data_IF_470018074564
#
_entry.id   IF_470018074564
#
_cell.length_a   1.000
_cell.length_b   1.000
_cell.length_c   1.000
_cell.angle_alpha   90.00
_cell.angle_beta   90.00
_cell.angle_gamma   90.00
#
_symmetry.space_group_name_H-M   'P 1'
#
loop_
_entity.id
_entity.type
_entity.pdbx_description
1 polymer ?
#
# COMPACT_ATOMS: atom_id res chain seq x y z
N UNK A 1 -8.40 17.01 8.37
CA UNK A 1 -9.25 16.02 9.72
C UNK A 1 -10.71 16.64 8.80
N UNK A 2 -10.74 17.36 8.44
CA UNK A 2 -12.46 17.48 8.07
C UNK A 2 -13.30 16.68 6.87
N UNK A 3 -11.99 16.88 5.93
CA UNK A 3 -12.05 15.65 4.97
C UNK A 3 -12.15 14.44 5.27
N UNK A 4 -11.41 13.88 6.28
CA UNK A 4 -11.15 12.89 6.58
C UNK A 4 -12.78 11.97 7.55
N UNK A 5 -13.03 13.19 7.95
CA UNK A 5 -14.71 12.74 8.59
C UNK A 5 -16.08 13.09 7.76
N UNK A 6 -15.70 13.77 6.89
CA UNK A 6 -16.67 13.77 5.91
C UNK A 6 -16.86 12.25 4.84
N UNK A 7 -15.52 11.73 4.37
CA UNK A 7 -15.37 10.38 3.93
C UNK A 7 -15.68 9.15 4.60
N UNK A 8 -15.57 9.23 6.10
CA UNK A 8 -15.97 7.88 6.66
C UNK A 8 -17.32 8.51 7.17
N UNK A 9 -18.32 9.55 6.70
CA UNK A 9 -19.58 10.01 7.68
C UNK A 9 -20.02 9.34 6.15
N UNK A 10 -19.35 9.82 4.84
CA UNK A 10 -19.88 9.31 3.46
C UNK A 10 -20.00 7.42 3.33
N UNK A 11 -19.49 6.49 4.32
CA UNK A 11 -19.21 5.44 4.16
C UNK A 11 -18.09 4.58 4.00
N UNK A 12 -16.93 5.58 3.80
CA UNK A 12 -15.61 4.82 3.69
C UNK A 12 -15.17 4.52 5.04
N UNK A 13 -14.94 2.94 4.86
CA UNK A 13 -14.03 2.44 6.12
C UNK A 13 -12.72 2.89 6.79
N UNK A 14 -12.26 3.47 5.50
CA UNK A 14 -10.45 3.68 5.40
C UNK A 14 -10.28 4.68 4.92
N UNK A 15 -9.74 5.84 5.20
CA UNK A 15 -9.10 6.71 4.38
C UNK A 15 -7.22 6.99 4.09
N UNK A 16 -7.08 6.95 2.42
CA UNK A 16 -5.49 6.66 2.32
C UNK A 16 -4.78 7.89 2.43
N UNK A 17 -4.03 8.46 2.97
CA UNK A 17 -3.46 9.85 3.29
C UNK A 17 -2.04 9.76 2.58
N UNK A 18 -1.69 10.20 1.00
CA UNK A 18 -0.36 10.37 0.80
C UNK A 18 0.50 11.71 0.81
N UNK A 19 0.54 12.32 -0.22
CA UNK A 19 1.04 13.90 -0.27
C UNK A 19 0.44 14.91 0.94
N UNK A 20 -0.48 14.81 1.55
CA UNK A 20 -0.81 16.01 3.07
C UNK A 20 0.04 15.28 3.85
N UNK A 21 0.94 13.97 4.23
CA UNK A 21 1.32 13.24 5.70
C UNK A 21 2.76 13.78 5.24
N UNK A 22 3.45 14.54 4.19
CA UNK A 22 4.56 14.53 3.78
C UNK A 22 4.44 16.10 4.06
N UNK A 23 3.60 17.15 4.22
CA UNK A 23 3.26 18.59 4.41
C UNK A 23 2.84 18.52 5.68
N UNK A 24 2.58 17.70 6.37
CA UNK A 24 1.93 17.75 7.78
C UNK A 24 1.51 16.11 8.09
N UNK A 25 2.58 15.67 8.70
CA UNK A 25 2.37 14.31 9.35
C UNK A 25 1.64 14.51 10.91
N UNK A 26 1.37 15.57 11.50
CA UNK A 26 0.12 15.78 12.36
C UNK A 26 -1.05 15.59 11.99
N UNK A 27 -1.25 15.75 10.66
CA UNK A 27 -3.29 15.17 9.90
C UNK A 27 -2.74 13.78 10.41
N UNK A 28 -2.21 12.92 10.19
CA UNK A 28 -2.16 11.13 11.13
C UNK A 28 -2.69 10.99 12.30
N UNK A 29 -2.17 11.99 12.90
CA UNK A 29 -1.64 11.94 14.36
C UNK A 29 -3.21 11.90 14.78
N UNK A 30 -3.59 13.07 14.50
CA UNK A 30 -4.51 13.67 14.95
C UNK A 30 -5.97 12.95 14.13
N UNK A 31 -6.19 12.46 12.80
CA UNK A 31 -6.57 11.87 12.41
C UNK A 31 -7.04 10.06 13.20
N UNK A 32 -5.71 9.75 13.66
CA UNK A 32 -6.15 8.16 14.57
C UNK A 32 -6.46 8.62 15.54
N UNK A 33 -6.38 9.65 16.49
CA UNK A 33 -6.76 10.19 17.65
C UNK A 33 -8.61 10.53 17.72
N UNK A 34 -8.92 10.56 16.69
CA UNK A 34 -10.16 11.12 16.14
C UNK A 34 -10.96 9.97 16.12
N UNK A 35 -10.46 9.19 14.98
CA UNK A 35 -11.26 8.30 14.25
C UNK A 35 -10.84 6.90 14.29
N UNK A 36 -9.87 6.26 15.01
CA UNK A 36 -8.90 5.03 15.42
C UNK A 36 -7.91 5.28 14.08
N UNK A 37 -6.99 4.25 14.73
CA UNK A 37 -5.84 4.08 13.23
C UNK A 37 -6.30 3.58 12.54
N UNK A 38 -7.20 2.47 12.78
CA UNK A 38 -7.86 1.43 11.86
C UNK A 38 -8.27 2.11 10.51
N UNK A 39 -8.95 3.50 10.70
CA UNK A 39 -9.43 4.60 9.72
C UNK A 39 -8.14 5.37 8.95
N UNK A 40 -6.91 5.52 9.58
CA UNK A 40 -6.17 5.94 8.80
C UNK A 40 -5.10 5.38 7.78
N UNK A 41 -5.02 4.92 7.06
CA UNK A 41 -4.62 4.25 6.07
C UNK A 41 -2.72 5.60 5.50
N UNK A 42 -1.87 4.92 5.68
CA UNK A 42 -0.64 6.12 5.32
C UNK A 42 -0.57 5.25 3.55
N UNK A 43 -0.47 5.79 2.84
CA UNK A 43 -0.48 6.01 1.01
C UNK A 43 1.59 6.49 1.00
N UNK A 44 1.94 5.29 0.24
CA UNK A 44 3.45 6.03 0.47
C UNK A 44 3.72 5.46 -1.51
N UNK A 45 4.42 6.17 -1.95
CA UNK A 45 4.73 5.79 -3.44
C UNK A 45 6.41 6.07 -3.28
N UNK A 46 6.33 4.49 -3.82
CA UNK A 46 8.08 4.61 -3.90
C UNK A 46 8.75 4.51 -5.60
N UNK A 47 10.12 4.63 -5.88
CA UNK A 47 10.91 4.71 -6.51
C UNK A 47 12.39 4.04 -6.29
N UNK A 48 12.98 3.03 -7.11
CA UNK A 48 14.53 2.56 -6.88
C UNK A 48 15.38 3.68 -7.44
N UNK A 49 16.15 4.57 -6.56
CA UNK A 49 16.97 5.21 -7.12
C UNK A 49 18.41 4.85 -6.35
N UNK A 50 19.30 4.37 -7.33
CA UNK A 50 20.58 4.34 -7.15
C UNK A 50 20.80 3.42 -5.81
N UNK A 51 19.91 2.08 -6.24
CA UNK A 51 19.79 1.04 -5.24
C UNK A 51 19.24 0.82 -4.28
N UNK A 52 18.77 2.21 -3.73
CA UNK A 52 17.58 2.57 -2.54
C UNK A 52 16.51 2.88 -3.00
N UNK A 53 15.78 3.07 -1.68
CA UNK A 53 13.91 3.45 -2.30
C UNK A 53 13.90 4.64 -1.70
N UNK A 54 13.32 5.40 -2.57
CA UNK A 54 13.34 6.74 -2.17
C UNK A 54 11.64 6.54 -2.25
N UNK A 55 10.81 7.81 -1.28
CA UNK A 55 9.47 7.92 -1.05
C UNK A 55 9.27 9.60 -1.85
N UNK A 56 8.02 9.32 -2.84
CA UNK A 56 7.31 10.42 -3.49
C UNK A 56 6.31 10.57 -3.31
N UNK A 57 5.94 11.97 -3.46
CA UNK A 57 4.81 12.29 -3.48
C UNK A 57 3.86 13.25 -4.81
N UNK A 58 2.72 13.94 -4.94
CA UNK A 58 2.08 13.97 -6.25
C UNK A 58 1.69 13.01 -6.91
N UNK A 59 1.50 11.65 -6.66
CA UNK A 59 1.85 10.87 -7.92
C UNK A 59 2.88 10.00 -8.62
N UNK A 60 4.07 10.36 -7.07
CA UNK A 60 5.40 10.06 -7.93
C UNK A 60 5.85 11.10 -8.69
N UNK A 61 5.76 12.54 -8.58
CA UNK A 61 6.52 13.38 -9.20
C UNK A 61 7.75 14.19 -8.50
N UNK A 62 7.32 14.30 -7.20
CA UNK A 62 8.00 15.04 -6.08
C UNK A 62 8.41 14.06 -5.28
N UNK A 63 9.98 13.82 -5.20
CA UNK A 63 11.38 13.03 -4.46
C UNK A 63 10.58 13.97 -2.70
N UNK A 64 10.24 13.34 -2.02
CA UNK A 64 10.21 14.00 -0.94
C UNK A 64 11.53 13.88 0.28
N UNK A 65 12.42 14.00 -0.28
CA UNK A 65 13.61 13.26 0.41
C UNK A 65 13.84 12.22 1.43
N UNK A 66 12.74 11.54 1.82
CA UNK A 66 12.67 10.18 2.49
C UNK A 66 12.89 8.98 1.99
N UNK A 67 13.56 8.27 2.55
CA UNK A 67 13.61 6.75 2.08
C UNK A 67 12.48 6.00 2.78
N UNK A 68 11.92 5.11 1.91
CA UNK A 68 11.25 4.21 2.50
C UNK A 68 11.18 4.18 4.04
N UNK A 69 12.22 3.26 4.40
CA UNK A 69 12.85 2.72 5.65
C UNK A 69 12.72 3.59 6.79
N UNK A 70 13.04 5.02 6.33
CA UNK A 70 12.39 6.31 7.54
C UNK A 70 10.80 6.42 7.61
N UNK A 71 9.81 6.52 6.21
CA UNK A 71 8.78 7.13 6.23
C UNK A 71 7.94 6.22 7.04
N UNK A 72 8.39 5.01 6.49
CA UNK A 72 7.37 3.62 7.01
C UNK A 72 6.80 3.77 8.43
N UNK A 73 8.40 4.16 9.20
CA UNK A 73 8.33 4.16 10.86
C UNK A 73 7.69 5.25 11.17
N UNK A 74 8.04 6.12 10.93
CA UNK A 74 7.37 7.77 10.80
C UNK A 74 6.15 7.75 10.66
N UNK A 75 5.47 7.66 9.44
CA UNK A 75 4.09 7.25 9.80
C UNK A 75 3.11 5.85 10.80
N UNK A 76 3.88 5.44 10.90
CA UNK A 76 3.06 4.15 11.99
C UNK A 76 3.59 4.71 13.45
N UNK A 77 4.58 5.35 13.85
CA UNK A 77 4.62 6.32 14.91
C UNK A 77 3.88 7.28 14.92
N UNK A 78 3.51 8.02 13.88
CA UNK A 78 2.51 9.06 13.77
C UNK A 78 1.08 8.24 14.22
N UNK A 79 0.58 6.83 14.05
CA UNK A 79 -0.54 6.18 14.31
C UNK A 79 -1.30 5.49 13.26
N UNK A 80 -0.77 5.76 11.78
CA UNK A 80 -1.35 5.07 10.51
C UNK A 80 -1.67 3.39 10.94
N UNK A 81 -2.58 3.11 11.09
CA UNK A 81 -2.97 1.73 11.47
C UNK A 81 -2.63 0.42 10.11
N UNK A 82 -2.37 1.39 8.91
CA UNK A 82 -2.00 0.66 7.60
C UNK A 82 -1.35 1.24 6.64
N UNK A 83 -0.49 0.38 5.91
CA UNK A 83 0.57 1.11 4.72
C UNK A 83 -0.14 0.34 3.54
N UNK A 84 -0.56 1.50 2.37
CA UNK A 84 -0.86 1.49 1.20
C UNK A 84 1.10 1.22 0.26
N UNK A 85 1.81 0.62 0.03
CA UNK A 85 2.46 0.76 -0.60
C UNK A 85 3.18 0.49 -2.08
N UNK A 86 2.90 1.29 -3.14
CA UNK A 86 2.94 1.36 -4.57
C UNK A 86 4.64 1.57 -4.96
N UNK A 87 5.19 0.55 -5.86
CA UNK A 87 5.93 0.83 -6.55
C UNK A 87 5.14 1.57 -7.91
N UNK A 88 5.91 3.05 -8.23
CA UNK A 88 5.52 4.32 -9.03
C UNK A 88 6.53 3.38 -10.62
N UNK A 89 7.31 2.90 -10.33
CA UNK A 89 7.99 2.07 -11.60
C UNK A 89 7.50 1.02 -12.09
N UNK A 90 6.64 0.41 -11.17
CA UNK A 90 5.95 -0.60 -11.81
C UNK A 90 4.56 -0.60 -11.90
N UNK A 91 4.06 0.47 -11.78
CA UNK A 91 2.47 0.22 -11.53
C UNK A 91 2.06 0.64 -13.05
N UNK A 92 1.05 -0.21 -13.79
CA UNK A 92 0.93 0.00 -14.84
C UNK A 92 1.46 -1.36 -16.00
N UNK A 93 2.81 -2.05 -15.61
CA UNK A 93 3.39 -2.70 -16.26
C UNK A 93 3.04 -4.10 -16.47
N UNK A 94 2.36 -4.43 -15.65
CA UNK A 94 2.14 -6.12 -15.57
C UNK A 94 3.11 -6.47 -15.38
N UNK A 95 4.66 -6.44 -14.78
CA UNK A 95 5.50 -7.18 -14.28
C UNK A 95 5.78 -7.75 -13.47
N UNK A 96 4.93 -7.76 -12.45
CA UNK A 96 5.14 -8.30 -11.01
C UNK A 96 5.54 -6.91 -9.80
N UNK A 97 5.33 -7.05 -8.63
CA UNK A 97 4.88 -6.66 -7.61
C UNK A 97 6.67 -5.99 -7.19
N UNK A 98 7.46 -5.21 -6.56
CA UNK A 98 8.63 -5.32 -6.43
C UNK A 98 8.40 -5.57 -4.62
N UNK A 99 9.13 -7.22 -5.12
CA UNK A 99 8.65 -8.11 -3.77
C UNK A 99 9.88 -7.42 -2.61
N UNK A 100 10.92 -7.11 -3.17
CA UNK A 100 12.42 -6.44 -2.16
C UNK A 100 11.43 -5.20 -1.39
N UNK A 101 11.18 -4.63 -1.98
CA UNK A 101 10.37 -2.99 -1.44
C UNK A 101 9.40 -3.53 -0.30
N UNK A 102 8.76 -4.38 -0.91
CA UNK A 102 7.59 -4.69 0.06
C UNK A 102 7.88 -5.31 1.24
N UNK A 103 9.15 -6.16 1.42
CA UNK A 103 9.75 -7.10 2.41
C UNK A 103 10.20 -5.92 3.52
N UNK A 104 11.04 -4.82 2.55
CA UNK A 104 11.51 -3.77 3.37
C UNK A 104 10.70 -3.42 4.73
N UNK A 105 9.61 -2.81 3.68
CA UNK A 105 8.71 -1.80 4.76
C UNK A 105 7.89 -3.37 6.17
N UNK A 106 7.51 -4.55 5.42
CA UNK A 106 7.24 -5.37 6.22
C UNK A 106 8.18 -6.04 7.26
N UNK A 107 9.36 -6.15 7.10
CA UNK A 107 9.96 -6.31 8.27
C UNK A 107 10.37 -5.27 9.08
N UNK A 108 10.10 -4.03 8.86
CA UNK A 108 10.25 -2.69 9.72
C UNK A 108 9.39 -2.25 10.49
N UNK A 109 7.73 -2.68 10.37
CA UNK A 109 6.41 -2.26 10.77
C UNK A 109 5.86 -3.53 11.34
N UNK A 110 4.97 -3.30 12.11
CA UNK A 110 3.89 -4.31 12.66
C UNK A 110 2.33 -4.17 12.00
N UNK A 111 2.01 -2.71 11.08
CA UNK A 111 0.68 -3.03 10.85
C UNK A 111 0.99 -3.82 9.49
N UNK A 112 -0.53 -3.79 8.86
CA UNK A 112 -0.53 -4.57 7.66
C UNK A 112 0.01 -3.45 6.56
N UNK A 113 0.94 -4.48 5.48
CA UNK A 113 1.13 -3.55 3.84
C UNK A 113 0.68 -4.35 3.41
N UNK A 114 -0.33 -3.33 2.24
CA UNK A 114 -0.73 -3.41 1.17
C UNK A 114 0.12 -3.38 -0.05
N UNK A 115 0.56 -4.34 -0.74
CA UNK A 115 1.02 -4.26 -1.83
C UNK A 115 0.56 -3.46 -2.95
N UNK A 116 1.31 -2.58 -3.63
CA UNK A 116 0.14 -1.85 -5.04
C UNK A 116 1.20 -1.63 -5.89
N UNK A 117 0.61 -1.88 -7.15
CA UNK A 117 2.01 -1.33 -8.88
C UNK A 117 2.29 -2.90 -9.11
N UNK A 118 1.96 -3.05 -10.06
CA UNK A 118 3.00 -4.14 -11.23
C UNK A 118 2.38 -5.72 -11.28
N UNK A 119 1.37 -5.66 -10.59
CA UNK A 119 0.34 -7.29 -10.95
C UNK A 119 0.29 -7.57 -12.57
N UNK A 120 0.48 -8.56 -12.68
CA UNK A 120 0.51 -8.93 -13.97
C UNK A 120 -0.38 -9.93 -14.25
N UNK A 121 -0.20 -11.31 -13.28
CA UNK A 121 -0.86 -12.28 -13.25
C UNK A 121 -0.83 -12.87 -11.22
N UNK A 122 -2.07 -14.02 -11.33
CA UNK A 122 -2.24 -14.39 -9.74
C UNK A 122 -0.82 -15.06 -9.30
N UNK A 123 0.51 -15.39 -9.95
CA UNK A 123 1.33 -16.04 -9.23
C UNK A 123 2.49 -14.66 -8.59
N UNK A 124 2.63 -13.84 -8.99
CA UNK A 124 2.55 -12.29 -8.87
C UNK A 124 1.99 -11.96 -7.37
N UNK A 125 0.83 -12.21 -7.61
CA UNK A 125 -0.03 -11.75 -5.97
C UNK A 125 0.45 -12.36 -4.91
N UNK A 126 0.48 -14.02 -5.24
CA UNK A 126 1.05 -15.17 -4.33
C UNK A 126 2.81 -14.65 -3.77
N UNK A 127 3.44 -14.64 -4.97
CA UNK A 127 4.55 -13.66 -4.09
C UNK A 127 5.38 -12.68 -3.79
N UNK A 128 4.01 -11.60 -3.79
CA UNK A 128 3.81 -10.52 -2.64
C UNK A 128 3.69 -10.96 -1.40
N UNK A 129 2.77 -11.42 -1.03
CA UNK A 129 2.32 -12.44 0.20
C UNK A 129 3.38 -13.04 0.87
N UNK A 130 3.60 -13.84 -0.09
CA UNK A 130 4.72 -15.40 0.84
C UNK A 130 6.07 -14.75 1.00
N UNK A 131 6.70 -13.96 0.20
CA UNK A 131 8.35 -13.75 0.03
C UNK A 131 8.46 -12.30 0.55
N UNK A 132 7.36 -11.18 -0.05
CA UNK A 132 7.25 -9.75 0.44
C UNK A 132 6.34 -9.77 1.86
N UNK A 133 5.77 -10.63 2.56
CA UNK A 133 4.96 -10.39 3.68
C UNK A 133 4.05 -9.31 3.53
N UNK A 134 3.41 -9.28 2.65
CA UNK A 134 1.90 -8.69 2.20
C UNK A 134 1.09 -9.02 2.99
N UNK A 135 0.25 -8.28 3.62
CA UNK A 135 -0.71 -8.79 4.11
C UNK A 135 -2.10 -8.43 3.64
N UNK A 136 -1.63 -7.78 2.33
CA UNK A 136 -3.24 -7.87 1.08
C UNK A 136 -2.50 -7.26 0.15
N UNK A 137 -2.96 -7.40 -1.15
CA UNK A 137 -2.63 -6.95 -2.22
C UNK A 137 -3.61 -6.04 -3.32
N UNK A 138 -3.22 -5.04 -3.58
CA UNK A 138 -3.70 -4.45 -4.85
C UNK A 138 -3.52 -4.31 -5.89
N UNK A 139 -4.40 -4.81 -6.75
CA UNK A 139 -4.61 -4.54 -8.23
C UNK A 139 -5.17 -4.01 -9.38
N UNK A 140 -4.80 -3.41 -10.57
CA UNK A 140 -5.62 -2.57 -11.69
C UNK A 140 -5.73 -2.78 -12.71
N UNK A 141 -4.57 -2.68 -13.55
CA UNK A 141 -4.20 -2.43 -14.88
C UNK A 141 -4.39 -4.51 -15.13
N UNK A 142 -4.61 -5.72 -14.42
CA UNK A 142 -4.65 -6.75 -14.64
C UNK A 142 -5.94 -7.06 -15.23
N UNK A 143 -7.22 -6.71 -14.08
CA UNK A 143 -8.17 -6.65 -14.44
C UNK A 143 -8.77 -5.35 -15.65
N UNK A 144 -8.22 -4.41 -16.30
CA UNK A 144 -8.86 -3.92 -16.96
C UNK A 144 -8.27 -4.42 -18.41
N UNK A 145 -7.24 -4.92 -18.40
CA UNK A 145 -6.36 -5.41 -19.83
C UNK A 145 -6.09 -6.90 -20.28
N UNK A 146 -7.12 -7.63 -19.28
CA UNK A 146 -6.94 -8.91 -19.41
C UNK A 146 -7.90 -9.52 -18.92
N UNK A 147 -8.44 -10.97 -19.32
CA UNK A 147 -9.49 -11.61 -18.89
C UNK A 147 -9.74 -11.83 -17.56
N UNK A 148 -8.22 -11.84 -17.10
CA UNK A 148 -8.26 -12.25 -15.44
C UNK A 148 -9.24 -11.43 -14.70
N UNK A 149 -9.79 -12.69 -13.32
CA UNK A 149 -10.77 -11.84 -12.62
C UNK A 149 -10.20 -11.28 -10.72
N UNK A 150 -10.75 -10.69 -9.95
CA UNK A 150 -10.55 -10.94 -8.69
C UNK A 150 -11.01 -12.21 -8.18
N UNK A 151 -11.75 -12.65 -8.46
CA UNK A 151 -12.35 -14.09 -7.93
C UNK A 151 -11.50 -14.85 -8.11
N UNK A 152 -10.85 -14.83 -9.56
CA UNK A 152 -9.94 -16.46 -9.48
C UNK A 152 -8.67 -16.10 -9.19
N UNK A 153 -8.57 -14.48 -8.79
CA UNK A 153 -7.25 -14.50 -8.17
C UNK A 153 -7.21 -14.84 -6.41
N UNK A 154 -8.66 -15.28 -5.91
CA UNK A 154 -8.58 -15.53 -4.83
C UNK A 154 -9.01 -16.91 -4.96
N UNK A 155 -9.38 -17.72 -6.02
CA UNK A 155 -9.51 -19.13 -5.99
C UNK A 155 -7.62 -19.89 -5.99
N UNK A 156 -6.72 -19.27 -6.93
CA UNK A 156 -5.70 -19.16 -7.08
C UNK A 156 -4.98 -18.88 -5.98
N UNK A 157 -5.26 -17.90 -4.95
CA UNK A 157 -4.13 -17.44 -3.69
C UNK A 157 -5.14 -18.94 -2.37
N UNK A 158 -6.31 -18.85 -2.66
CA UNK A 158 -6.31 -20.31 -1.39
C UNK A 158 -6.11 -21.32 -1.84
N UNK A 159 -6.05 -22.16 -3.29
CA UNK A 159 -5.89 -23.46 -3.54
C UNK A 159 -4.37 -23.49 -2.99
N UNK A 160 -3.40 -21.91 -2.68
CA UNK A 160 -2.03 -22.63 -2.12
C UNK A 160 -2.38 -21.97 -0.70
N UNK A 161 -3.18 -21.80 -0.49
CA UNK A 161 -3.48 -22.16 1.35
C UNK A 161 -3.11 -20.74 2.13
N UNK A 162 -3.29 -19.30 0.88
CA UNK A 162 -3.64 -18.27 1.37
C UNK A 162 -4.90 -17.76 1.93
N UNK A 163 -5.39 -17.45 3.07
CA UNK A 163 -6.55 -17.10 3.56
C UNK A 163 -7.15 -15.95 2.60
N UNK A 164 -8.24 -16.38 2.38
CA UNK A 164 -9.02 -15.14 1.34
C UNK A 164 -10.64 -15.52 1.69
N UNK A 165 -11.37 -14.37 1.26
CA UNK A 165 -12.60 -13.94 1.80
C UNK A 165 -13.31 -14.88 0.05
N UNK A 166 -13.82 -15.66 -0.49
CA UNK A 166 -14.98 -16.03 -1.45
C UNK A 166 -16.36 -15.96 -0.98
N UNK A 167 -16.20 -14.21 -1.21
CA UNK A 167 -17.98 -14.22 -1.22
C UNK A 167 -18.95 -13.37 -1.97
#
# INVERSE_FOLDING_TARGET
IEQIRQLLRAGADKVAINSAAYDNLELITEGARLFGSQCIVASIDCRKIDGSYRCFSHNGEVDTGYSLEEWVQKVVEAGAGEILLTSVELDGTMQGYDVEMIKIATELVNVPVIASGGAGNYEDMYQAITQGGASAVAAASIYHFTEQTPREAKEYLGERGIPVRIK
#
